data_IF_625694325941
#
_entry.id   IF_625694325941
#
_cell.length_a   1.000
_cell.length_b   1.000
_cell.length_c   1.000
_cell.angle_alpha   90.00
_cell.angle_beta   90.00
_cell.angle_gamma   90.00
#
_symmetry.space_group_name_H-M   'P 1'
#
loop_
_entity.id
_entity.type
_entity.pdbx_description
1 polymer ?
#
# COMPACT_ATOMS: atom_id res chain seq x y z
N UNK A 1 -26.08 13.99 2.41
CA UNK A 1 -25.31 13.43 2.32
C UNK A 1 -24.86 12.74 0.85
N UNK A 2 -23.76 13.36 0.36
CA UNK A 2 -23.21 13.76 -1.24
C UNK A 2 -22.61 12.11 -1.38
N UNK A 3 -23.04 11.84 -2.73
CA UNK A 3 -21.90 11.11 -3.57
C UNK A 3 -20.65 11.98 -3.31
N UNK A 4 -19.48 10.96 -3.57
CA UNK A 4 -18.24 11.62 -3.59
C UNK A 4 -17.23 11.36 -4.38
N UNK A 5 -17.63 11.99 -5.88
CA UNK A 5 -16.62 11.94 -7.11
C UNK A 5 -15.52 12.52 -6.97
N UNK A 6 -14.29 11.91 -6.80
CA UNK A 6 -12.43 12.14 -7.67
C UNK A 6 -12.28 11.98 -8.49
N UNK A 7 -11.95 13.28 -9.56
CA UNK A 7 -11.01 12.65 -10.17
C UNK A 7 -9.73 13.57 -10.34
N UNK A 8 -8.86 12.61 -11.06
CA UNK A 8 -7.78 12.87 -10.84
C UNK A 8 -7.37 14.13 -12.43
N UNK A 9 -6.16 14.93 -12.26
CA UNK A 9 -6.09 16.15 -13.18
C UNK A 9 -4.55 15.95 -13.29
N UNK A 10 -4.11 15.79 -14.42
CA UNK A 10 -2.43 15.85 -14.98
C UNK A 10 -2.03 17.56 -15.15
N UNK A 11 -2.04 18.52 -14.21
CA UNK A 11 -1.76 19.89 -14.35
C UNK A 11 -3.02 20.55 -15.06
N UNK A 12 -2.51 21.66 -15.57
CA UNK A 12 -3.98 23.33 -15.74
C UNK A 12 -4.17 22.48 -17.23
N UNK A 13 -3.23 22.08 -18.08
CA UNK A 13 -3.80 21.38 -19.36
C UNK A 13 -4.83 20.50 -19.61
N UNK A 14 -4.99 19.35 -18.50
CA UNK A 14 -6.24 18.63 -17.97
C UNK A 14 -7.13 18.88 -17.97
N UNK A 15 -8.09 19.67 -19.17
CA UNK A 15 -9.20 20.55 -19.15
C UNK A 15 -10.23 19.62 -19.21
N UNK A 16 -10.20 18.79 -18.87
CA UNK A 16 -11.65 17.10 -19.09
C UNK A 16 -12.17 17.67 -18.29
N UNK A 17 -13.54 17.70 -18.41
CA UNK A 17 -14.58 18.00 -17.75
C UNK A 17 -15.24 16.57 -17.41
N UNK A 18 -15.47 15.69 -16.18
CA UNK A 18 -15.55 14.46 -15.94
C UNK A 18 -17.41 15.21 -14.85
N UNK A 19 -18.25 14.35 -16.02
CA UNK A 19 -19.79 14.55 -15.52
C UNK A 19 -20.26 14.29 -14.33
N UNK A 20 -21.00 15.21 -13.44
CA UNK A 20 -21.43 14.60 -12.26
C UNK A 20 -23.06 14.43 -12.27
N UNK A 21 -23.01 13.74 -11.14
CA UNK A 21 -24.40 13.12 -10.99
C UNK A 21 -25.49 14.49 -10.25
N UNK A 22 -26.68 14.48 -9.93
CA UNK A 22 -27.46 15.90 -9.20
C UNK A 22 -26.90 15.34 -7.93
N UNK A 23 -26.96 14.62 -7.28
CA UNK A 23 -26.16 14.68 -5.59
C UNK A 23 -24.79 13.69 -5.65
N UNK A 24 -23.83 14.41 -6.89
CA UNK A 24 -22.13 14.24 -6.31
C UNK A 24 -21.68 15.21 -5.91
N UNK A 25 -20.81 15.05 -5.58
CA UNK A 25 -19.65 16.27 -5.21
C UNK A 25 -18.50 16.12 -5.72
N UNK A 26 -17.90 16.74 -6.45
CA UNK A 26 -16.35 16.63 -7.41
C UNK A 26 -15.87 17.20 -6.75
N UNK A 27 -14.22 16.70 -6.79
CA UNK A 27 -13.41 17.15 -6.05
C UNK A 27 -12.15 16.50 -7.28
N UNK A 28 -11.18 17.67 -7.41
CA UNK A 28 -10.24 16.88 -8.53
C UNK A 28 -8.43 16.77 -7.71
N UNK A 29 -8.16 15.52 -7.76
CA UNK A 29 -6.81 15.02 -7.56
C UNK A 29 -6.07 15.96 -8.49
N UNK A 30 -4.82 16.47 -8.01
CA UNK A 30 -3.93 17.11 -8.77
C UNK A 30 -2.58 16.42 -8.82
N UNK A 31 -2.49 15.50 -9.92
CA UNK A 31 -1.60 14.64 -9.95
C UNK A 31 0.18 14.84 -10.29
N UNK A 32 0.15 16.18 -10.57
CA UNK A 32 1.42 17.31 -11.08
C UNK A 32 1.69 18.41 -10.12
N UNK A 33 3.12 18.18 -9.30
CA UNK A 33 3.38 19.50 -9.47
C UNK A 33 4.13 20.50 -10.50
N UNK A 34 3.28 21.45 -10.52
CA UNK A 34 3.72 22.13 -11.66
C UNK A 34 3.30 21.75 -12.99
N UNK A 35 4.55 21.45 -13.84
CA UNK A 35 4.27 21.55 -15.49
C UNK A 35 4.99 20.14 -15.61
N UNK A 36 5.96 19.67 -14.82
CA UNK A 36 6.78 18.20 -15.22
C UNK A 36 6.70 16.81 -14.29
N UNK A 37 6.15 17.31 -13.25
CA UNK A 37 6.96 15.89 -11.82
C UNK A 37 4.98 15.50 -11.35
N UNK A 38 5.44 13.75 -11.47
CA UNK A 38 3.99 13.57 -10.51
C UNK A 38 4.51 13.85 -9.15
N UNK A 39 3.22 14.08 -8.98
CA UNK A 39 3.18 14.58 -7.35
C UNK A 39 3.14 13.07 -6.08
N UNK A 40 2.29 13.62 -5.47
CA UNK A 40 1.93 12.61 -4.51
C UNK A 40 3.34 12.12 -3.68
N UNK A 41 4.34 11.14 -3.79
CA UNK A 41 5.42 10.95 -3.92
C UNK A 41 5.84 9.93 -5.35
N UNK A 42 4.85 10.06 -5.91
CA UNK A 42 5.14 9.04 -7.44
C UNK A 42 6.55 9.37 -8.08
N UNK A 43 6.83 10.94 -8.50
CA UNK A 43 8.14 11.30 -8.81
C UNK A 43 9.53 10.68 -8.19
N UNK A 44 9.15 11.08 -7.22
CA UNK A 44 10.41 10.57 -5.93
C UNK A 44 10.65 8.57 -6.06
N UNK A 45 9.09 8.08 -6.52
CA UNK A 45 9.20 6.37 -6.59
C UNK A 45 9.93 6.31 -7.73
N UNK A 46 9.61 6.77 -9.41
CA UNK A 46 10.38 6.50 -10.21
C UNK A 46 11.50 6.86 -9.91
N UNK A 47 11.90 8.19 -9.50
CA UNK A 47 13.65 8.72 -9.46
C UNK A 47 14.48 7.24 -8.63
N UNK A 48 13.81 7.22 -7.35
CA UNK A 48 14.35 6.05 -6.71
C UNK A 48 14.64 4.76 -7.18
N UNK A 49 13.59 3.83 -7.90
CA UNK A 49 13.97 3.13 -8.55
C UNK A 49 14.90 3.27 -9.60
N UNK A 50 14.88 4.52 -10.46
CA UNK A 50 15.13 4.37 -11.09
C UNK A 50 17.29 4.54 -10.88
N UNK A 51 17.46 4.90 -9.93
CA UNK A 51 18.58 5.23 -8.78
C UNK A 51 19.37 3.62 -8.71
N UNK A 52 18.23 2.28 -8.66
CA UNK A 52 18.75 0.95 -8.52
C UNK A 52 17.96 0.00 -9.46
N UNK A 53 18.33 0.50 -10.62
CA UNK A 53 18.19 0.24 -12.25
C UNK A 53 16.83 -0.17 -12.19
N UNK A 54 15.44 -0.34 -11.74
CA UNK A 54 14.40 -0.36 -12.01
C UNK A 54 13.37 0.46 -12.47
N UNK A 55 12.98 0.14 -13.70
CA UNK A 55 11.91 0.98 -14.47
C UNK A 55 10.63 0.30 -15.13
N UNK A 56 9.51 0.56 -14.07
CA UNK A 56 8.15 0.86 -14.04
C UNK A 56 7.78 0.66 -15.01
N UNK A 57 6.83 0.01 -15.75
CA UNK A 57 6.01 -0.14 -16.91
C UNK A 57 4.84 1.10 -16.63
N UNK A 58 3.91 1.58 -17.35
CA UNK A 58 3.14 2.51 -17.71
C UNK A 58 1.65 2.10 -16.91
N UNK A 59 1.36 1.02 -16.95
CA UNK A 59 0.37 0.36 -16.26
C UNK A 59 0.81 0.09 -14.55
N UNK A 60 2.08 -0.14 -14.54
CA UNK A 60 2.33 0.25 -12.91
C UNK A 60 2.20 1.42 -12.26
N UNK A 61 2.84 2.55 -13.45
CA UNK A 61 2.57 3.96 -13.04
C UNK A 61 1.21 4.02 -12.87
N UNK A 62 0.13 3.72 -13.63
CA UNK A 62 -1.23 4.26 -13.66
C UNK A 62 -1.83 3.18 -12.31
N UNK A 63 -1.31 2.28 -12.28
CA UNK A 63 -2.03 1.70 -10.57
C UNK A 63 -1.55 2.74 -9.76
N UNK A 64 -0.36 3.37 -9.35
CA UNK A 64 0.50 3.92 -8.22
C UNK A 64 -0.98 5.53 -8.47
N UNK A 65 -1.07 5.97 -9.42
CA UNK A 65 -2.29 7.06 -9.92
C UNK A 65 -3.04 6.39 -8.97
N UNK A 66 -4.36 5.29 -9.57
CA UNK A 66 -5.18 4.60 -8.98
C UNK A 66 -4.84 4.86 -7.45
N UNK A 67 -3.93 4.45 -6.98
CA UNK A 67 -3.62 4.36 -5.63
C UNK A 67 -3.94 5.51 -4.83
N UNK A 68 -3.43 6.14 -5.63
CA UNK A 68 -3.36 7.88 -4.97
C UNK A 68 -4.38 8.06 -5.23
N UNK A 69 -5.57 7.76 -5.81
CA UNK A 69 -7.08 8.01 -5.71
C UNK A 69 -7.78 7.41 -4.59
N UNK A 70 -7.63 6.39 -4.31
CA UNK A 70 -8.22 5.34 -3.61
C UNK A 70 -7.63 5.73 -2.23
N UNK A 71 -5.89 6.26 -1.77
CA UNK A 71 -5.61 6.72 -0.44
C UNK A 71 -6.40 8.19 -0.18
N UNK A 72 -6.38 9.21 -1.39
CA UNK A 72 -6.90 10.41 -1.25
C UNK A 72 -8.74 10.61 -0.54
N UNK A 73 -9.30 9.19 -1.37
CA UNK A 73 -10.59 8.99 -0.66
C UNK A 73 -10.89 8.66 0.53
N UNK A 74 -10.25 7.73 0.69
CA UNK A 74 -9.89 6.76 2.18
C UNK A 74 -10.09 8.08 3.14
N UNK A 75 -9.01 8.47 2.82
CA UNK A 75 -8.49 9.55 3.90
C UNK A 75 -9.02 10.68 4.23
N UNK A 76 -9.68 11.16 2.96
CA UNK A 76 -10.05 13.10 2.99
C UNK A 76 -12.01 12.94 3.10
N UNK A 77 -12.69 11.71 2.97
CA UNK A 77 -13.87 11.42 3.37
C UNK A 77 -14.50 10.81 4.53
N UNK A 78 -14.49 11.92 4.85
CA UNK A 78 -14.86 11.24 7.09
C UNK A 78 -16.37 10.09 6.30
N UNK A 79 -16.62 9.07 7.03
CA UNK A 79 -17.04 8.36 7.15
C UNK A 79 -18.44 8.81 7.93
N UNK A 80 -18.25 9.29 9.05
CA UNK A 80 -19.22 10.04 10.22
C UNK A 80 -19.82 11.01 9.46
N UNK A 81 -19.51 11.98 8.01
CA UNK A 81 -20.40 12.92 8.03
C UNK A 81 -20.66 12.31 6.34
N UNK A 82 -20.28 11.65 5.65
CA UNK A 82 -20.52 11.33 4.26
C UNK A 82 -20.80 9.80 3.97
N UNK A 83 -21.58 9.41 5.22
CA UNK A 83 -22.58 8.13 4.98
C UNK A 83 -23.61 8.20 5.74
N UNK A 84 -25.11 7.05 5.74
CA UNK A 84 -26.19 6.97 6.24
C UNK A 84 -25.85 6.23 7.28
N UNK A 85 -25.20 5.54 7.91
CA UNK A 85 -24.50 4.61 8.87
C UNK A 85 -23.96 4.96 9.60
N UNK A 86 -23.23 6.15 9.49
CA UNK A 86 -21.69 6.42 9.66
C UNK A 86 -20.45 5.77 9.28
N UNK A 87 -20.79 5.04 8.23
CA UNK A 87 -19.76 3.75 7.93
C UNK A 87 -19.69 3.88 6.27
N UNK A 88 -20.57 3.59 5.63
CA UNK A 88 -20.45 2.86 3.74
C UNK A 88 -21.00 4.51 3.23
N UNK A 89 -19.52 4.38 2.31
CA UNK A 89 -19.45 6.03 1.58
C UNK A 89 -19.76 5.40 0.60
N UNK A 90 -20.36 6.28 -0.64
CA UNK A 90 -20.47 6.13 -1.52
C UNK A 90 -19.53 6.98 -2.85
N UNK A 91 -18.61 6.82 -3.57
CA UNK A 91 -17.77 6.95 -3.43
C UNK A 91 -17.16 6.57 -5.30
N UNK A 92 -17.45 7.53 -6.21
CA UNK A 92 -16.65 7.52 -7.39
C UNK A 92 -15.37 8.01 -7.81
N UNK A 93 -14.44 7.25 -8.77
CA UNK A 93 -13.43 7.71 -9.07
C UNK A 93 -13.18 7.59 -10.35
N UNK A 94 -12.74 8.68 -11.10
CA UNK A 94 -12.10 9.11 -12.80
C UNK A 94 -10.96 8.98 -12.39
N UNK A 95 -9.96 7.89 -13.19
CA UNK A 95 -8.29 8.06 -13.14
C UNK A 95 -7.80 8.21 -14.13
N UNK A 96 -7.05 9.03 -14.81
CA UNK A 96 -6.60 9.13 -16.05
C UNK A 96 -5.62 8.13 -15.83
N UNK A 97 -5.70 7.36 -17.23
CA UNK A 97 -4.64 6.30 -17.15
C UNK A 97 -4.27 6.05 -18.88
N UNK A 98 -2.98 5.32 -19.05
CA UNK A 98 -2.37 4.79 -20.24
C UNK A 98 -3.51 4.50 -21.04
N UNK A 99 -3.80 3.04 -21.17
CA UNK A 99 -4.95 2.43 -21.32
C UNK A 99 -5.87 2.13 -20.95
N UNK A 100 -7.28 3.04 -21.16
CA UNK A 100 -8.34 3.01 -20.69
C UNK A 100 -9.52 1.98 -20.83
N UNK A 101 -8.88 1.39 -22.48
CA UNK A 101 -10.27 -0.02 -22.57
C UNK A 101 -9.63 -1.06 -21.29
N UNK A 102 -8.37 -1.84 -21.40
CA UNK A 102 -7.69 -2.79 -20.17
C UNK A 102 -7.65 -2.20 -19.04
N UNK A 103 -7.54 -0.82 -18.51
CA UNK A 103 -7.91 -0.71 -17.13
C UNK A 103 -9.90 -0.83 -17.08
N UNK A 104 -10.60 -0.62 -18.00
CA UNK A 104 -12.44 -0.42 -17.79
C UNK A 104 -12.25 -1.99 -17.74
N UNK A 105 -11.93 -2.62 -18.33
CA UNK A 105 -11.95 -4.71 -17.87
C UNK A 105 -11.77 -4.92 -16.63
N UNK A 106 -10.82 -4.11 -15.91
CA UNK A 106 -10.65 -4.46 -14.56
C UNK A 106 -10.81 -3.98 -13.58
N UNK A 107 -12.49 -2.94 -13.97
CA UNK A 107 -12.99 -2.46 -13.05
C UNK A 107 -14.01 -2.80 -12.44
N UNK A 108 -14.80 -4.24 -12.65
CA UNK A 108 -15.53 -4.69 -11.58
C UNK A 108 -14.44 -5.36 -10.81
N UNK A 109 -13.46 -5.83 -11.09
CA UNK A 109 -12.51 -6.65 -10.23
C UNK A 109 -12.16 -5.55 -9.22
N UNK A 110 -11.56 -4.69 -9.77
CA UNK A 110 -11.22 -3.52 -8.60
C UNK A 110 -12.43 -3.10 -8.08
N UNK A 111 -13.13 -2.71 -8.26
CA UNK A 111 -14.65 -2.63 -7.74
C UNK A 111 -14.84 -3.54 -6.12
N UNK A 112 -15.09 -4.81 -6.83
CA UNK A 112 -15.26 -6.36 -5.93
C UNK A 112 -14.25 -6.31 -4.23
N UNK A 113 -12.83 -5.63 -5.02
CA UNK A 113 -11.71 -5.68 -4.01
C UNK A 113 -12.01 -4.65 -3.10
N UNK A 114 -12.60 -3.48 -3.61
CA UNK A 114 -12.37 -2.02 -2.78
C UNK A 114 -13.17 -2.33 -1.86
N UNK A 115 -14.23 -2.28 -2.63
CA UNK A 115 -16.26 -3.14 -1.64
C UNK A 115 -15.47 -3.85 -0.50
N UNK A 116 -14.85 -4.99 -1.00
CA UNK A 116 -14.83 -6.00 0.37
C UNK A 116 -13.89 -5.35 1.15
N UNK A 117 -12.67 -4.54 0.76
CA UNK A 117 -11.39 -4.11 1.90
C UNK A 117 -12.13 -2.69 2.33
N UNK A 118 -12.58 -1.69 1.90
CA UNK A 118 -12.98 -0.76 2.94
C UNK A 118 -14.47 -0.61 2.94
N UNK A 119 -15.45 -1.44 3.00
CA UNK A 119 -16.91 -1.66 3.11
C UNK A 119 -17.59 -0.35 2.63
N UNK A 120 -17.09 0.51 1.82
CA UNK A 120 -17.59 1.55 0.76
C UNK A 120 -17.76 0.80 -0.56
N UNK A 121 -19.00 1.48 -0.89
CA UNK A 121 -19.59 1.50 -2.33
C UNK A 121 -18.48 1.99 -3.44
N UNK A 122 -17.71 1.82 -4.29
CA UNK A 122 -16.73 2.25 -5.20
C UNK A 122 -17.58 2.34 -6.62
N UNK A 123 -17.53 2.90 -7.11
CA UNK A 123 -17.05 2.91 -8.99
C UNK A 123 -16.33 3.54 -9.19
N UNK A 124 -15.81 3.17 -10.56
CA UNK A 124 -14.63 3.14 -10.97
C UNK A 124 -14.59 3.71 -12.57
N UNK A 125 -14.80 4.92 -12.53
CA UNK A 125 -14.16 5.17 -14.81
C UNK A 125 -12.72 5.69 -14.74
N UNK A 126 -12.32 5.22 -16.21
CA UNK A 126 -11.39 5.49 -16.69
C UNK A 126 -11.22 6.33 -17.58
N UNK A 127 -10.43 7.28 -17.93
CA UNK A 127 -9.77 7.90 -19.01
C UNK A 127 -8.68 8.21 -19.28
N UNK A 128 -8.56 8.28 -20.53
CA UNK A 128 -6.90 8.72 -21.47
C UNK A 128 -6.53 9.46 -20.82
N UNK A 129 -5.18 9.63 -20.13
CA UNK A 129 -4.21 10.77 -19.67
C UNK A 129 -4.10 12.12 -20.84
N UNK A 130 -3.66 13.16 -20.51
CA UNK A 130 -3.37 13.88 -21.28
C UNK A 130 -1.94 13.96 -22.50
N UNK A 131 -2.03 14.51 -23.60
CA UNK A 131 -1.24 14.39 -24.49
C UNK A 131 0.45 14.26 -24.12
N UNK A 132 0.62 15.33 -23.31
CA UNK A 132 1.96 15.49 -22.29
C UNK A 132 2.18 14.75 -21.55
N UNK A 133 1.34 13.55 -21.00
CA UNK A 133 1.70 12.39 -19.87
C UNK A 133 0.84 10.77 -20.91
N UNK A 134 0.78 11.08 -21.94
CA UNK A 134 0.45 9.64 -22.87
C UNK A 134 2.09 8.85 -22.71
N UNK A 135 2.77 8.97 -22.49
CA UNK A 135 3.64 8.17 -21.75
C UNK A 135 4.73 8.75 -20.55
N UNK A 136 4.89 7.81 -19.70
CA UNK A 136 5.57 8.67 -18.47
C UNK A 136 7.03 7.25 -17.69
N UNK A 137 6.57 6.40 -18.20
CA UNK A 137 7.81 5.23 -18.40
C UNK A 137 8.85 5.40 -18.96
N UNK A 138 10.18 5.47 -18.27
CA UNK A 138 11.45 5.56 -18.77
C UNK A 138 11.63 4.31 -19.83
N UNK A 139 12.19 4.47 -20.57
CA UNK A 139 13.12 3.28 -21.46
C UNK A 139 14.05 2.85 -20.50
N UNK A 140 14.22 1.70 -20.26
CA UNK A 140 15.23 1.14 -19.46
C UNK A 140 16.44 1.18 -20.54
N UNK A 141 17.87 2.00 -19.83
CA UNK A 141 18.78 1.61 -21.13
C UNK A 141 19.78 0.22 -21.39
N UNK A 142 20.13 0.27 -22.58
CA UNK A 142 20.57 -1.13 -22.68
C UNK A 142 21.58 -1.68 -22.03
N UNK A 143 21.26 -2.65 -20.91
CA UNK A 143 22.06 -2.93 -19.76
C UNK A 143 22.07 -4.41 -20.38
N UNK A 144 23.45 -5.14 -19.96
CA UNK A 144 23.64 -6.80 -19.74
C UNK A 144 23.22 -7.01 -18.50
N UNK A 145 22.94 -6.04 -17.52
CA UNK A 145 22.88 -6.59 -15.99
C UNK A 145 21.67 -6.01 -15.84
N UNK A 146 20.81 -7.09 -15.37
CA UNK A 146 19.38 -6.79 -15.07
C UNK A 146 19.76 -6.32 -13.35
N UNK A 147 18.60 -5.34 -12.60
CA UNK A 147 18.14 -5.17 -11.28
C UNK A 147 18.65 -7.00 -10.70
N UNK A 148 19.67 -6.57 -9.12
CA UNK A 148 19.82 -7.90 -8.85
C UNK A 148 18.70 -8.24 -7.67
N UNK A 149 17.45 -7.33 -7.95
CA UNK A 149 16.32 -8.13 -7.38
C UNK A 149 15.43 -9.12 -7.66
N UNK A 150 15.29 -10.30 -7.20
CA UNK A 150 14.62 -11.65 -7.37
C UNK A 150 13.36 -11.62 -6.62
N UNK A 151 12.86 -11.12 -6.23
CA UNK A 151 12.09 -10.97 -4.61
C UNK A 151 11.60 -9.61 -4.27
N UNK A 152 10.24 -8.95 -4.19
CA UNK A 152 9.90 -7.93 -3.69
C UNK A 152 8.60 -8.36 -2.12
N UNK A 153 8.91 -7.75 -1.49
CA UNK A 153 8.56 -8.11 -0.12
C UNK A 153 7.83 -6.84 0.85
N UNK A 154 6.92 -6.38 1.05
CA UNK A 154 6.59 -5.22 1.90
C UNK A 154 7.04 -5.31 3.09
N UNK A 155 7.63 -3.92 3.55
CA UNK A 155 8.30 -4.00 4.75
C UNK A 155 7.71 -3.01 5.59
N UNK A 156 6.87 -3.18 6.58
CA UNK A 156 5.82 -2.02 7.14
C UNK A 156 6.80 -1.44 8.07
N UNK A 157 7.72 -2.06 8.41
CA UNK A 157 8.00 -2.04 10.06
C UNK A 157 7.96 -2.94 11.09
N UNK A 158 6.54 -3.07 10.87
CA UNK A 158 6.40 -4.27 11.95
C UNK A 158 6.97 -5.97 11.89
N UNK A 159 6.96 -6.53 13.17
CA UNK A 159 7.34 -7.93 13.50
C UNK A 159 7.13 -9.06 12.26
N UNK A 160 6.16 -9.11 11.50
CA UNK A 160 5.62 -10.07 10.78
C UNK A 160 6.54 -9.65 9.07
N UNK A 161 6.59 -8.38 8.85
CA UNK A 161 7.60 -8.22 7.75
C UNK A 161 8.80 -7.95 8.21
N UNK A 162 9.64 -7.88 9.46
CA UNK A 162 10.81 -8.31 9.67
C UNK A 162 11.06 -9.60 9.60
N UNK A 163 9.91 -10.73 10.21
CA UNK A 163 10.72 -12.24 10.64
C UNK A 163 10.79 -12.46 8.54
N UNK A 164 9.50 -11.93 7.80
CA UNK A 164 9.87 -12.08 5.63
C UNK A 164 11.12 -11.57 5.60
N UNK A 165 11.49 -10.51 5.87
CA UNK A 165 12.52 -9.76 5.50
C UNK A 165 13.73 -10.52 6.03
N UNK A 166 14.48 -11.32 7.14
CA UNK A 166 15.44 -11.99 7.42
C UNK A 166 15.17 -13.49 7.06
N UNK A 167 13.76 -14.03 6.55
CA UNK A 167 13.67 -15.46 6.28
C UNK A 167 13.96 -15.36 4.71
N UNK A 168 13.76 -14.29 4.11
CA UNK A 168 14.54 -14.28 2.41
C UNK A 168 16.07 -14.16 2.38
N UNK A 169 16.82 -13.48 3.47
CA UNK A 169 17.98 -13.00 3.15
C UNK A 169 18.88 -14.12 3.48
N UNK A 170 18.34 -14.62 5.01
CA UNK A 170 18.95 -16.20 5.13
C UNK A 170 19.29 -16.82 3.92
N UNK A 171 18.32 -17.17 3.44
CA UNK A 171 17.77 -17.73 1.72
C UNK A 171 18.34 -17.52 0.72
N UNK A 172 19.05 -16.17 1.04
CA UNK A 172 19.81 -15.53 -0.23
C UNK A 172 19.06 -14.97 -1.49
N UNK A 173 18.05 -14.71 -1.38
CA UNK A 173 17.32 -13.95 -2.19
C UNK A 173 17.79 -12.26 -1.82
N UNK A 174 17.42 -12.12 -3.06
CA UNK A 174 17.75 -10.22 -2.84
C UNK A 174 16.67 -9.90 -3.19
N UNK A 175 15.74 -9.37 -1.88
CA UNK A 175 14.58 -8.53 -2.21
C UNK A 175 14.24 -7.22 -2.34
N UNK A 176 13.72 -6.32 -3.29
CA UNK A 176 13.44 -5.26 -3.00
C UNK A 176 12.15 -5.16 -1.63
N UNK A 177 13.08 -4.73 -0.73
CA UNK A 177 11.71 -4.18 0.19
C UNK A 177 11.00 -3.03 0.03
N UNK A 178 9.65 -2.98 0.01
CA UNK A 178 8.62 -1.65 -0.58
C UNK A 178 8.05 -1.56 1.16
N UNK A 179 7.98 0.37 1.06
CA UNK A 179 7.61 0.60 1.92
C UNK A 179 7.02 1.46 1.86
N UNK A 180 5.97 1.91 2.73
CA UNK A 180 4.70 3.34 2.73
C UNK A 180 5.31 4.09 4.19
N UNK A 181 5.53 5.60 3.76
CA UNK A 181 5.35 5.93 5.50
C UNK A 181 4.34 7.19 5.06
N UNK A 182 3.85 7.58 5.84
CA UNK A 182 2.44 8.64 6.62
C UNK A 182 2.64 8.75 7.81
N UNK A 183 3.21 8.40 8.45
CA UNK A 183 3.49 8.63 10.23
C UNK A 183 4.83 8.79 10.77
N UNK A 184 5.37 9.00 11.47
CA UNK A 184 6.84 9.90 11.63
C UNK A 184 7.46 8.10 12.72
N UNK A 185 6.31 7.93 13.58
CA UNK A 185 6.61 6.48 13.93
C UNK A 185 7.28 5.25 13.53
N UNK A 186 5.86 4.92 12.55
CA UNK A 186 6.42 3.90 11.45
C UNK A 186 7.64 4.25 10.22
N UNK A 187 7.93 5.75 10.26
CA UNK A 187 9.02 5.72 9.22
C UNK A 187 10.00 5.47 10.44
N UNK A 188 10.19 5.59 11.43
CA UNK A 188 11.66 5.38 12.39
C UNK A 188 11.98 3.92 12.58
N UNK A 189 11.06 3.23 13.06
CA UNK A 189 10.96 1.70 12.74
C UNK A 189 11.43 1.21 11.70
N UNK A 190 10.86 1.66 10.39
CA UNK A 190 10.77 0.81 9.15
C UNK A 190 12.81 1.10 8.73
N UNK A 191 13.14 2.55 9.11
CA UNK A 191 14.56 2.61 9.18
C UNK A 191 15.59 2.27 10.22
N UNK A 192 14.86 1.84 11.17
CA UNK A 192 16.39 1.47 12.59
C UNK A 192 16.55 -0.19 11.65
N UNK A 193 15.24 -0.74 11.29
CA UNK A 193 15.28 -2.38 10.96
C UNK A 193 15.69 -2.58 9.96
N UNK A 194 15.55 -1.60 8.83
CA UNK A 194 16.45 -1.68 7.24
C UNK A 194 18.21 -1.35 7.58
N UNK A 195 18.35 -0.56 8.95
CA UNK A 195 19.82 -0.55 9.06
C UNK A 195 20.16 -1.54 10.12
N UNK A 196 19.85 -2.05 10.70
CA UNK A 196 19.87 -3.61 11.06
C UNK A 196 20.06 -4.22 10.12
N UNK A 197 19.19 -4.22 9.05
CA UNK A 197 19.15 -5.48 8.23
C UNK A 197 20.26 -5.59 7.50
N UNK A 198 21.11 -4.38 7.00
CA UNK A 198 22.19 -3.68 5.65
C UNK A 198 23.21 -4.08 6.80
N UNK A 199 23.74 -3.80 8.19
CA UNK A 199 24.62 -3.99 9.49
C UNK A 199 24.61 -5.62 9.29
N UNK A 200 23.75 -6.61 9.00
CA UNK A 200 23.70 -7.95 9.29
C UNK A 200 24.40 -8.46 8.00
N UNK A 201 23.37 -8.31 6.98
CA UNK A 201 23.63 -8.85 5.66
C UNK A 201 24.33 -7.90 4.93
N UNK A 202 25.45 -7.68 4.59
CA UNK A 202 26.27 -6.64 4.38
C UNK A 202 27.11 -6.81 3.22
N UNK A 203 26.74 -8.04 2.55
CA UNK A 203 27.30 -8.71 1.59
C UNK A 203 26.02 -8.79 0.16
N UNK A 204 24.86 -8.67 1.03
CA UNK A 204 23.37 -8.91 0.10
C UNK A 204 23.35 -7.08 -0.78
N UNK A 205 22.81 -7.04 -1.57
CA UNK A 205 22.93 -6.04 -2.48
C UNK A 205 21.23 -5.57 -2.41
N UNK A 206 20.50 -6.23 -1.37
CA UNK A 206 18.93 -6.42 -1.17
C UNK A 206 18.81 -4.72 -1.15
N UNK A 207 17.73 -3.59 -1.68
CA UNK A 207 17.35 -2.20 -1.39
C UNK A 207 15.85 -2.37 -0.72
N UNK A 208 15.86 -1.05 -0.60
CA UNK A 208 14.27 -0.71 -0.19
C UNK A 208 13.92 1.12 -0.83
N UNK A 209 12.56 0.16 -1.77
CA UNK A 209 11.39 1.45 -2.10
C UNK A 209 11.05 2.05 -0.73
N UNK A 210 11.42 2.98 -0.58
CA UNK A 210 10.67 3.90 0.41
C UNK A 210 9.87 5.10 -0.41
N UNK A 211 8.43 5.73 0.11
CA UNK A 211 7.68 6.48 -0.83
C UNK A 211 6.23 6.78 0.24
N UNK A 212 6.50 8.01 0.06
CA UNK A 212 5.41 8.91 0.85
C UNK A 212 4.57 9.56 -0.11
N UNK A 213 2.84 8.96 0.44
CA UNK A 213 2.24 9.11 -0.30
C UNK A 213 0.84 9.93 0.53
N UNK A 214 0.93 11.16 0.74
CA UNK A 214 -0.21 11.86 1.62
C UNK A 214 -0.72 12.81 1.54
N UNK A 215 -2.05 12.96 1.51
CA UNK A 215 -2.92 14.39 1.05
C UNK A 215 -3.38 15.48 2.34
N UNK A 216 -3.43 16.46 1.91
CA UNK A 216 -3.43 17.28 2.54
C UNK A 216 -5.06 17.34 3.86
N UNK A 217 -5.20 17.87 4.74
CA UNK A 217 -6.85 17.95 5.26
C UNK A 217 -7.62 19.28 4.64
N UNK A 218 -8.64 18.96 4.31
CA UNK A 218 -9.47 19.86 3.23
C UNK A 218 -9.33 19.67 1.63
N UNK A 219 -8.79 18.73 1.48
CA UNK A 219 -8.95 18.35 0.04
C UNK A 219 -10.03 18.09 -0.47
N UNK A 220 -11.35 17.72 0.21
CA UNK A 220 -12.90 17.39 -0.15
C UNK A 220 -13.49 18.77 0.76
N UNK A 221 -13.83 19.69 -0.35
CA UNK A 221 -14.33 21.24 0.19
C UNK A 221 -15.52 20.72 1.20
N UNK A 222 -15.61 21.16 2.47
CA UNK A 222 -16.65 21.10 3.47
C UNK A 222 -16.84 19.58 4.43
N UNK A 223 -15.52 18.26 3.84
CA UNK A 223 -15.48 17.26 4.44
C UNK A 223 -14.44 16.47 5.26
N UNK A 224 -14.42 16.71 6.63
CA UNK A 224 -13.73 16.19 7.74
C UNK A 224 -12.90 15.60 6.81
N UNK A 225 -11.36 14.53 7.76
CA UNK A 225 -10.46 13.74 7.66
C UNK A 225 -11.07 12.23 8.16
N UNK A 226 -10.68 11.42 7.39
CA UNK A 226 -10.84 9.82 7.83
C UNK A 226 -10.04 9.29 8.47
N UNK A 227 -9.32 8.64 9.39
CA UNK A 227 -8.62 8.30 10.23
C UNK A 227 -8.52 6.44 10.22
N UNK A 228 -9.37 5.76 9.55
CA UNK A 228 -9.75 4.30 9.86
C UNK A 228 -8.90 3.96 8.79
N UNK A 229 -8.32 4.45 7.80
CA UNK A 229 -7.72 4.14 6.51
C UNK A 229 -8.20 3.03 6.47
N UNK A 230 -9.16 1.95 5.50
CA UNK A 230 -9.56 0.90 5.74
C UNK A 230 -8.91 0.62 4.28
N UNK A 231 -8.64 1.62 3.19
CA UNK A 231 -7.79 1.13 2.21
C UNK A 231 -6.35 1.01 1.66
N UNK A 232 -5.63 1.59 3.01
CA UNK A 232 -4.15 1.84 3.03
C UNK A 232 -3.77 0.66 2.02
N UNK A 233 -4.01 -0.86 2.39
CA UNK A 233 -2.66 -1.80 1.99
C UNK A 233 -3.35 -2.08 0.33
N UNK A 234 -4.22 -1.27 -0.35
CA UNK A 234 -4.31 -1.22 -1.47
C UNK A 234 -2.53 -0.92 -2.55
N UNK A 235 -2.69 0.51 -1.41
CA UNK A 235 -1.47 1.63 -1.70
C UNK A 235 -0.09 0.46 -1.56
N UNK A 236 -0.16 -0.24 -0.29
CA UNK A 236 1.00 -1.07 -0.54
C UNK A 236 1.12 -2.26 -1.36
N UNK A 237 0.39 -2.95 -1.86
CA UNK A 237 -0.01 -3.72 -3.34
C UNK A 237 0.56 -3.09 -4.23
N UNK A 238 0.07 -1.63 -4.44
CA UNK A 238 0.06 -1.15 -5.78
C UNK A 238 1.62 -0.82 -5.74
N UNK A 239 1.91 -0.25 -4.53
CA UNK A 239 3.84 0.12 -4.28
C UNK A 239 4.45 -1.21 -4.72
N UNK A 240 4.15 -2.52 -4.30
CA UNK A 240 4.82 -3.22 -4.71
C UNK A 240 4.85 -4.08 -6.35
N UNK A 241 3.71 -3.89 -6.67
CA UNK A 241 3.61 -4.37 -8.11
C UNK A 241 4.08 -3.13 -9.06
N UNK A 242 3.85 -2.06 -8.62
CA UNK A 242 4.62 -1.21 -9.79
C UNK A 242 6.24 -1.22 -9.24
N UNK A 243 6.57 -1.46 -8.78
CA UNK A 243 7.96 -1.83 -8.44
C UNK A 243 8.63 -2.94 -9.43
N UNK A 244 7.32 -3.75 -9.14
CA UNK A 244 7.91 -5.47 -9.77
C UNK A 244 7.96 -5.36 -11.39
N UNK A 245 6.61 -4.43 -12.11
CA UNK A 245 6.63 -4.08 -13.35
C UNK A 245 8.24 -3.60 -13.80
N UNK A 246 8.69 -3.22 -13.14
CA UNK A 246 10.07 -2.66 -13.56
C UNK A 246 11.11 -3.70 -13.47
N UNK A 247 11.02 -5.04 -13.05
CA UNK A 247 12.25 -6.02 -12.99
C UNK A 247 12.77 -6.78 -14.51
N UNK A 248 12.00 -6.57 -14.86
CA UNK A 248 11.31 -7.05 -16.44
C UNK A 248 11.14 -8.59 -16.45
N UNK A 249 11.13 -9.30 -15.38
CA UNK A 249 10.57 -10.70 -15.04
C UNK A 249 9.54 -10.80 -14.73
N UNK A 250 9.08 -11.73 -14.07
CA UNK A 250 7.99 -12.44 -13.74
C UNK A 250 7.85 -12.20 -12.01
N UNK A 251 7.73 -12.18 -11.37
CA UNK A 251 7.72 -11.99 -9.45
C UNK A 251 7.06 -11.71 -8.78
N UNK A 252 7.15 -12.25 -7.67
CA UNK A 252 6.23 -12.65 -6.40
C UNK A 252 6.40 -11.53 -5.44
N UNK A 253 4.90 -11.04 -5.31
CA UNK A 253 5.61 -9.70 -4.14
C UNK A 253 4.85 -10.46 -2.97
N UNK A 254 5.58 -10.03 -2.23
CA UNK A 254 5.42 -11.26 -0.59
C UNK A 254 5.07 -10.28 0.22
N UNK A 255 3.48 -10.09 0.78
CA UNK A 255 3.23 -9.60 1.72
C UNK A 255 3.11 -10.30 3.51
N UNK A 256 4.07 -10.20 4.17
CA UNK A 256 4.46 -11.67 5.60
C UNK A 256 3.11 -10.47 6.19
N UNK A 257 2.11 -11.90 6.45
CA UNK A 257 1.56 -11.45 7.71
C UNK A 257 1.27 -12.65 8.14
N UNK A 258 0.96 -12.58 9.84
CA UNK A 258 0.56 -13.76 10.35
C UNK A 258 -1.41 -14.05 9.56
N UNK A 259 -1.70 -15.26 9.97
CA UNK A 259 -2.93 -16.04 9.60
C UNK A 259 -3.84 -15.38 10.38
N UNK A 260 -3.59 -15.10 11.80
CA UNK A 260 -4.88 -14.91 12.49
C UNK A 260 -5.04 -13.75 12.37
N UNK A 261 -4.12 -12.35 12.28
CA UNK A 261 -4.25 -10.91 11.31
C UNK A 261 -5.04 -10.85 10.24
N UNK A 262 -4.70 -11.92 9.29
CA UNK A 262 -4.72 -12.36 7.68
C UNK A 262 -6.52 -12.79 7.30
N UNK A 263 -6.77 -13.68 8.29
CA UNK A 263 -8.54 -13.67 8.24
C UNK A 263 -9.28 -12.35 8.90
N UNK A 264 -8.91 -12.50 10.22
CA UNK A 264 -9.75 -11.30 10.67
C UNK A 264 -10.40 -11.86 11.62
N UNK A 265 -10.60 -12.97 12.26
CA UNK A 265 -11.14 -13.46 12.88
C UNK A 265 -12.24 -12.41 14.00
N UNK A 266 -13.41 -12.36 14.11
CA UNK A 266 -14.22 -11.05 14.63
C UNK A 266 -13.86 -11.78 16.05
N UNK A 267 -13.50 -11.63 16.79
CA UNK A 267 -13.02 -11.40 18.73
C UNK A 267 -14.74 -11.43 19.26
N UNK A 268 -15.76 -10.48 18.80
CA UNK A 268 -16.73 -10.19 19.14
C UNK A 268 -17.91 -9.87 18.06
N UNK A 269 -19.09 -10.11 18.32
CA UNK A 269 -20.15 -10.04 17.26
C UNK A 269 -20.24 -8.44 16.62
N UNK A 270 -19.90 -7.10 17.37
CA UNK A 270 -19.63 -6.13 16.71
C UNK A 270 -18.67 -5.76 15.73
N UNK A 271 -17.62 -6.86 15.83
CA UNK A 271 -16.57 -6.60 14.81
C UNK A 271 -16.46 -6.92 13.40
N UNK A 272 -18.03 -6.97 12.73
CA UNK A 272 -18.22 -7.02 11.50
C UNK A 272 -17.95 -6.24 9.97
N UNK A 273 -18.05 -6.87 8.78
CA UNK A 273 -17.25 -5.89 7.76
C UNK A 273 -16.28 -5.57 7.92
N UNK A 274 -16.00 -4.28 7.16
CA UNK A 274 -14.68 -3.67 7.73
C UNK A 274 -14.26 -3.21 9.07
N UNK A 275 -15.42 -2.92 9.55
CA UNK A 275 -14.47 -2.99 11.01
C UNK A 275 -12.91 -2.99 11.54
N UNK A 276 -12.67 -4.14 11.13
CA UNK A 276 -11.46 -5.25 11.07
C UNK A 276 -10.57 -4.84 10.08
N UNK A 277 -9.01 -5.23 9.49
CA UNK A 277 -8.50 -5.02 8.44
C UNK A 277 -8.38 -6.05 7.66
N UNK A 278 -8.33 -6.05 6.34
CA UNK A 278 -8.55 -7.52 5.68
C UNK A 278 -7.39 -7.26 4.28
N UNK A 279 -6.16 -6.56 5.24
CA UNK A 279 -5.20 -6.97 4.31
C UNK A 279 -4.49 -7.58 3.48
N UNK A 280 -4.41 -8.75 4.16
CA UNK A 280 -4.25 -10.13 3.49
C UNK A 280 -5.26 -11.46 3.58
N UNK A 281 -6.16 -10.81 3.75
CA UNK A 281 -7.52 -11.78 3.45
C UNK A 281 -7.39 -12.41 2.41
N UNK A 282 -7.77 -14.29 2.18
CA UNK A 282 -7.31 -14.86 0.68
C UNK A 282 -8.10 -14.48 0.03
N UNK A 283 -9.77 -14.02 0.01
CA UNK A 283 -10.50 -13.18 -0.64
C UNK A 283 -9.83 -12.17 -1.79
N UNK A 284 -9.55 -10.61 -0.76
CA UNK A 284 -8.81 -9.71 -1.29
C UNK A 284 -7.75 -10.47 -2.23
N UNK A 285 -6.50 -11.33 -1.29
CA UNK A 285 -5.51 -11.10 -2.60
C UNK A 285 -5.66 -12.15 -3.87
N UNK A 286 -7.01 -12.95 -3.68
CA UNK A 286 -7.35 -13.62 -5.13
C UNK A 286 -7.95 -12.38 -5.63
N UNK A 287 -8.74 -11.49 -5.10
CA UNK A 287 -8.78 -10.27 -6.71
C UNK A 287 -7.63 -9.27 -6.68
N UNK A 288 -6.66 -9.73 -6.15
CA UNK A 288 -5.34 -8.91 -6.86
C UNK A 288 -4.72 -9.86 -7.69
N UNK A 289 -4.85 -10.86 -7.45
CA UNK A 289 -4.26 -11.47 -8.45
C UNK A 289 -4.94 -12.05 -9.78
N UNK A 290 -6.45 -11.85 -9.71
CA UNK A 290 -7.06 -11.76 -10.89
C UNK A 290 -6.70 -10.17 -11.45
N UNK A 291 -6.68 -9.08 -10.92
CA UNK A 291 -6.64 -8.01 -11.37
C UNK A 291 -4.87 -7.67 -12.08
N UNK A 292 -3.90 -8.64 -11.77
CA UNK A 292 -2.50 -8.48 -12.76
C UNK A 292 -3.13 -9.36 -13.43
N UNK A 293 -3.54 -10.44 -13.52
CA UNK A 293 -4.08 -11.49 -15.24
C UNK A 293 -4.30 -10.13 -16.11
N UNK A 294 -5.64 -9.47 -15.38
CA UNK A 294 -6.35 -8.44 -16.58
C UNK A 294 -5.64 -8.12 -16.83
N UNK A 295 -5.19 -6.87 -15.78
CA UNK A 295 -4.00 -5.87 -16.04
C UNK A 295 -2.40 -6.49 -17.09
N UNK A 296 -2.41 -7.82 -17.43
CA UNK A 296 -1.62 -8.65 -18.15
C UNK A 296 -0.14 -8.21 -17.56
N UNK A 297 0.02 -7.75 -16.01
CA UNK A 297 1.52 -8.23 -15.04
C UNK A 297 1.51 -9.36 -14.64
N UNK A 298 2.58 -9.61 -15.17
CA UNK A 298 3.80 -11.18 -14.67
C UNK A 298 3.91 -10.71 -13.48
N UNK A 299 3.33 -11.25 -12.73
CA UNK A 299 3.56 -10.85 -11.35
C UNK A 299 2.34 -11.79 -10.60
N UNK A 300 2.34 -11.40 -9.12
CA UNK A 300 1.88 -12.51 -8.37
C UNK A 300 2.15 -12.13 -6.96
N UNK A 301 0.91 -12.22 -5.87
CA UNK A 301 0.63 -11.81 -4.38
C UNK A 301 0.59 -12.80 -3.79
N UNK A 302 1.77 -13.39 -2.75
CA UNK A 302 1.44 -14.00 -1.94
C UNK A 302 1.77 -13.69 0.13
N UNK A 303 1.27 -14.26 0.33
CA UNK A 303 1.41 -14.38 1.68
C UNK A 303 2.01 -15.65 2.01
N UNK A 304 3.18 -15.71 2.53
CA UNK A 304 3.81 -16.59 2.72
C UNK A 304 3.37 -17.46 4.30
N UNK A 305 2.71 -16.51 5.04
CA UNK A 305 2.30 -17.09 6.26
C UNK A 305 0.74 -17.10 6.69
N UNK A 306 0.00 -17.39 5.85
CA UNK A 306 -1.48 -16.84 5.83
C UNK A 306 -1.81 -18.41 6.80
N UNK A 307 -1.05 -19.53 6.87
CA UNK A 307 -1.55 -20.62 7.38
C UNK A 307 -0.72 -20.58 9.11
N UNK A 308 0.22 -19.75 9.21
CA UNK A 308 0.94 -19.62 10.62
C UNK A 308 0.69 -18.43 11.35
N UNK A 309 0.77 -18.47 13.01
CA UNK A 309 0.39 -17.89 13.90
C UNK A 309 1.50 -17.29 13.91
N UNK A 310 1.53 -15.69 14.57
CA UNK A 310 3.01 -15.26 14.64
C UNK A 310 3.83 -16.06 15.86
N UNK A 311 2.95 -16.92 16.64
CA UNK A 311 4.40 -17.52 17.53
C UNK A 311 4.90 -18.58 16.86
N UNK A 312 4.51 -19.10 15.76
CA UNK A 312 5.28 -20.52 14.95
C UNK A 312 6.13 -19.40 13.57
N UNK A 313 5.79 -18.25 13.12
CA UNK A 313 6.41 -17.22 12.29
C UNK A 313 7.80 -16.79 13.36
N UNK A 314 7.45 -16.41 14.44
CA UNK A 314 8.48 -16.20 15.18
C UNK A 314 9.53 -17.46 15.64
N UNK A 315 9.07 -18.78 16.11
CA UNK A 315 9.69 -19.69 16.28
C UNK A 315 10.71 -20.08 15.12
N UNK A 316 9.97 -20.36 14.12
CA UNK A 316 10.37 -21.12 13.22
C UNK A 316 11.02 -19.60 12.11
N UNK A 317 11.64 -18.47 12.68
CA UNK A 317 12.36 -17.70 11.85
C UNK A 317 13.77 -18.31 11.85
N UNK A 318 14.17 -17.72 10.76
CA UNK A 318 15.56 -18.56 10.12
C UNK A 318 16.80 -18.24 10.87
N UNK A 319 16.60 -17.15 11.31
CA UNK A 319 17.71 -16.14 11.94
C UNK A 319 17.19 -15.87 13.68
N UNK A 320 16.58 -16.50 14.31
CA UNK A 320 16.15 -16.56 15.83
C UNK A 320 17.16 -15.13 16.61
N UNK A 321 18.19 -15.48 16.56
CA UNK A 321 19.10 -14.45 17.31
C UNK A 321 19.31 -12.69 16.72
N UNK A 322 19.10 -12.67 15.17
CA UNK A 322 18.95 -11.86 14.64
C UNK A 322 17.79 -10.72 14.85
N UNK A 323 16.55 -11.73 14.91
CA UNK A 323 15.12 -11.53 15.17
C UNK A 323 14.71 -10.97 16.86
N UNK A 324 15.96 -11.71 17.84
CA UNK A 324 15.25 -11.09 18.73
C UNK A 324 16.40 -9.91 19.48
N UNK A 325 17.10 -9.46 18.44
CA UNK A 325 18.50 -8.16 18.54
C UNK A 325 17.23 -7.21 17.51
N UNK A 326 16.52 -7.18 16.80
CA UNK A 326 16.29 -6.20 16.07
C UNK A 326 14.58 -6.01 16.61
N UNK A 327 14.09 -7.54 16.93
CA UNK A 327 12.67 -7.28 17.55
C UNK A 327 12.17 -6.20 18.13
N UNK A 328 12.97 -5.48 18.98
CA UNK A 328 12.80 -4.51 20.19
C UNK A 328 12.55 -2.92 19.11
N UNK A 329 13.27 -2.77 18.01
CA UNK A 329 12.95 -1.42 17.24
C UNK A 329 11.79 -1.89 15.97
N UNK A 330 11.09 -3.18 15.75
CA UNK A 330 9.56 -3.42 15.44
C UNK A 330 8.74 -2.81 15.89
N UNK A 331 7.58 -1.89 15.27
CA UNK A 331 6.68 -1.64 15.21
C UNK A 331 5.27 -2.31 14.69
N UNK A 332 4.42 -2.90 15.86
CA UNK A 332 3.26 -3.44 15.52
C UNK A 332 1.97 -3.13 15.58
N UNK A 333 1.87 -1.70 16.31
CA UNK A 333 0.84 -1.32 17.50
C UNK A 333 0.00 -0.32 16.17
N UNK A 334 -1.32 -0.26 16.07
CA UNK A 334 -2.44 0.12 15.94
C UNK A 334 -2.63 1.55 16.07
N UNK A 335 -2.29 1.87 17.43
CA UNK A 335 -1.94 3.52 17.94
C UNK A 335 -0.56 3.97 18.53
N UNK A 336 0.43 3.69 17.79
CA UNK A 336 1.82 4.15 18.68
C UNK A 336 1.95 5.62 19.30
N UNK A 337 1.04 6.44 18.71
CA UNK A 337 1.62 7.89 18.91
C UNK A 337 0.17 8.13 20.18
N UNK A 338 -0.40 7.01 20.25
CA UNK A 338 -1.78 7.88 21.40
C UNK A 338 -1.00 7.98 22.89
N UNK A 339 0.11 7.32 23.12
CA UNK A 339 0.72 7.60 24.52
C UNK A 339 1.15 9.27 24.21
N UNK A 340 1.49 9.82 23.44
CA UNK A 340 1.78 11.37 23.69
C UNK A 340 0.75 12.23 23.87
N UNK A 341 -0.63 12.09 24.29
CA UNK A 341 -1.66 12.28 24.87
C UNK A 341 -1.54 12.30 26.45
N UNK A 342 -0.60 11.68 26.76
CA UNK A 342 0.08 11.12 28.53
C UNK A 342 0.91 11.61 28.37
N UNK A 343 1.90 12.50 27.77
CA UNK A 343 3.40 12.34 27.68
C UNK A 343 4.29 11.27 27.15
N UNK A 344 4.13 10.06 26.91
CA UNK A 344 4.76 9.39 26.78
C UNK A 344 5.53 9.34 25.13
N UNK A 345 6.57 8.77 25.05
CA UNK A 345 6.78 8.29 23.47
C UNK A 345 6.27 7.38 22.47
N UNK A 346 7.20 7.33 21.60
CA UNK A 346 6.11 6.14 20.29
C UNK A 346 6.60 4.63 21.25
N UNK A 347 5.37 3.95 21.37
CA UNK A 347 5.44 3.05 22.57
C UNK A 347 4.01 1.68 21.92
N UNK A 348 4.22 0.87 22.16
CA UNK A 348 3.24 0.08 21.85
C UNK A 348 2.57 -0.13 23.28
N UNK A 349 0.84 0.09 22.55
CA UNK A 349 -0.11 0.80 23.74
C UNK A 349 -0.08 -0.71 24.69
N UNK A 350 -0.33 -2.07 24.05
CA UNK A 350 0.43 -2.95 25.07
C UNK A 350 -1.73 -3.38 24.64
N UNK A 351 -2.84 -2.76 24.30
CA UNK A 351 -4.18 -3.56 24.12
C UNK A 351 -4.46 -3.63 23.10
N UNK A 352 -3.81 -2.92 22.59
CA UNK A 352 -4.86 -3.25 20.45
C UNK A 352 -4.58 -4.70 20.07
N UNK A 353 -5.56 -4.81 19.19
CA UNK A 353 -5.20 -6.59 18.81
C UNK A 353 -3.45 -7.19 18.24
N UNK A 354 -2.94 -6.00 17.23
CA UNK A 354 -1.52 -5.87 17.00
C UNK A 354 -0.48 -6.62 18.23
N UNK A 355 -0.96 -5.50 19.55
CA UNK A 355 0.18 -5.21 20.60
C UNK A 355 -0.66 -6.96 21.31
N UNK A 356 -1.43 -7.04 21.26
CA UNK A 356 -1.66 -8.68 22.11
C UNK A 356 -1.15 -9.53 21.49
N UNK A 357 -1.10 -9.65 20.58
CA UNK A 357 -1.01 -10.95 19.56
C UNK A 357 1.01 -11.03 19.61
N UNK A 358 1.37 -9.60 19.49
CA UNK A 358 3.25 -9.56 19.71
C UNK A 358 3.54 -9.94 21.14
N UNK A 359 2.48 -9.41 22.13
CA UNK A 359 3.01 -9.74 23.61
C UNK A 359 3.09 -11.07 23.53
N UNK A 360 1.90 -12.10 22.97
CA UNK A 360 2.37 -13.66 23.07
C UNK A 360 3.16 -14.40 22.85
N UNK A 361 4.07 -13.75 22.12
CA UNK A 361 5.12 -14.24 21.37
C UNK A 361 6.41 -13.68 22.23
N UNK A 362 6.50 -12.51 22.73
CA UNK A 362 7.66 -11.67 23.32
C UNK A 362 7.91 -11.95 24.62
N UNK A 363 7.29 -13.02 24.86
CA UNK A 363 7.24 -13.43 26.74
C UNK A 363 7.14 -14.84 27.15
N UNK A 364 7.80 -15.69 25.38
CA UNK A 364 8.19 -17.01 25.89
C UNK A 364 9.29 -16.77 24.67
#
# INVERSE_FOLDING_TARGET
>A
MKRQLLAGRFGPDDSLDVAVGTDEQRTYIQLVAGEKSLDHGIGGALTSLKKIGVFPSEIGIDLLVLAAHVHAADTRISRAEQSQDSWTREIRLVVPVSEPARWAAAGPTLKKALDFLTGDRWTIGFRARPARFATIAQVAPPSLIAPPFDSISLFSGGLDSLIGAIDLLEDGVTPLLVSHFGEGATSDAQGKLFTGLKKHFNKSSFERLRVGMTFVDGLVEGVGSENSTRGRSFLFFALGVFAGTGLGRSFILRVPENGLIALNVPLDPLRLGSNSTRTTHPYYMARWNDLLGILGIDGEIRNPYWDKTKGEMATNCRNPTLLKNLATDSLSCSSPTKGRWQGLGIEHCGYCLPCLIRRAVMTH
#
